data_IF_833451106232
#
_entry.id   IF_833451106232
#
_cell.length_a   1.000
_cell.length_b   1.000
_cell.length_c   1.000
_cell.angle_alpha   90.00
_cell.angle_beta   90.00
_cell.angle_gamma   90.00
#
_symmetry.space_group_name_H-M   'P 1'
#
loop_
_entity.id
_entity.type
_entity.pdbx_description
1 polymer ?
#
# COMPACT_ATOMS: atom_id res chain seq x y z
N UNK A 1 35.92 21.60 2.54
CA UNK A 1 36.41 20.35 2.07
C UNK A 1 36.24 19.99 0.76
N UNK A 2 36.53 19.62 0.10
CA UNK A 2 36.46 19.00 -1.66
C UNK A 2 35.54 17.44 -1.32
N UNK A 3 34.36 17.29 -1.46
CA UNK A 3 33.73 16.17 -1.89
C UNK A 3 33.00 16.05 -2.59
N UNK A 4 32.58 14.78 -3.45
CA UNK A 4 31.99 14.18 -4.35
C UNK A 4 30.22 14.47 -3.87
N UNK A 5 29.90 15.01 -5.03
CA UNK A 5 28.60 15.32 -5.13
C UNK A 5 27.61 14.62 -6.20
N UNK A 6 26.49 14.23 -6.03
CA UNK A 6 25.70 13.47 -7.11
C UNK A 6 24.15 13.96 -7.63
N UNK A 7 23.76 14.44 -8.92
CA UNK A 7 22.72 14.60 -9.50
C UNK A 7 22.60 13.43 -10.27
N UNK A 8 21.02 12.38 -9.55
CA UNK A 8 20.71 10.98 -9.67
C UNK A 8 19.22 11.80 -10.38
N UNK A 9 19.00 10.89 -11.42
CA UNK A 9 17.92 10.97 -12.41
C UNK A 9 17.15 9.56 -12.88
N UNK A 10 16.20 9.40 -12.31
CA UNK A 10 15.07 8.38 -13.00
C UNK A 10 14.60 8.98 -14.45
N UNK A 11 14.07 8.11 -15.36
CA UNK A 11 13.97 8.68 -16.43
C UNK A 11 12.51 7.67 -16.78
N UNK A 12 11.43 8.22 -17.32
CA UNK A 12 10.21 7.86 -16.92
C UNK A 12 9.74 8.59 -18.26
N UNK A 13 9.56 7.51 -19.32
CA UNK A 13 9.00 8.45 -20.89
C UNK A 13 7.11 8.04 -20.99
N UNK A 14 6.83 7.36 -20.57
CA UNK A 14 5.10 7.12 -20.31
C UNK A 14 4.24 7.46 -19.38
N UNK A 15 5.53 7.96 -17.92
CA UNK A 15 4.59 9.18 -16.74
C UNK A 15 4.52 7.80 -15.85
N UNK A 16 4.75 5.99 -15.83
CA UNK A 16 4.51 5.33 -15.50
C UNK A 16 5.26 4.55 -15.55
N UNK A 17 6.30 3.89 -15.81
CA UNK A 17 7.50 3.18 -15.78
C UNK A 17 9.19 3.55 -16.37
N UNK A 18 9.57 3.27 -14.56
CA UNK A 18 11.13 4.07 -14.89
C UNK A 18 12.02 3.35 -15.40
N UNK A 19 12.80 3.48 -16.98
CA UNK A 19 13.45 2.72 -17.67
C UNK A 19 14.82 2.59 -17.08
N UNK A 20 15.11 3.45 -16.91
CA UNK A 20 17.10 3.34 -16.30
C UNK A 20 16.81 4.81 -15.24
N UNK A 21 18.35 4.52 -14.61
CA UNK A 21 18.80 5.92 -14.21
C UNK A 21 20.05 6.52 -14.48
N UNK A 22 20.00 7.34 -13.89
CA UNK A 22 21.27 8.61 -14.44
C UNK A 22 22.00 8.95 -13.01
N UNK A 23 23.60 9.42 -13.29
CA UNK A 23 24.18 9.65 -12.16
C UNK A 23 25.23 10.99 -13.08
N UNK A 24 25.25 11.89 -12.58
CA UNK A 24 26.32 13.11 -12.88
C UNK A 24 26.74 13.33 -11.49
N UNK A 25 28.53 13.34 -11.60
CA UNK A 25 29.19 13.90 -10.19
C UNK A 25 30.41 15.06 -10.40
N UNK A 26 30.30 15.53 -9.17
CA UNK A 26 31.21 16.75 -9.14
C UNK A 26 31.92 16.75 -7.75
N UNK A 27 32.92 17.51 -8.10
CA UNK A 27 33.70 17.83 -6.85
C UNK A 27 33.39 19.44 -6.36
N UNK A 28 32.65 19.47 -5.05
CA UNK A 28 32.89 21.02 -4.96
C UNK A 28 32.80 21.09 -3.32
N UNK A 29 33.80 22.18 -3.12
CA UNK A 29 34.02 22.61 -1.98
C UNK A 29 32.78 23.86 -1.16
N UNK A 30 32.28 23.63 -0.12
CA UNK A 30 31.46 24.53 0.60
C UNK A 30 30.63 24.11 1.96
N UNK A 31 29.78 24.64 2.08
CA UNK A 31 28.58 24.30 3.11
C UNK A 31 27.66 23.54 2.02
N UNK A 32 27.14 22.40 3.14
CA UNK A 32 26.02 21.41 1.90
C UNK A 32 24.44 21.95 1.45
N UNK A 33 24.58 23.66 1.96
CA UNK A 33 23.66 24.07 1.74
C UNK A 33 23.90 24.66 0.08
N UNK A 34 25.05 25.15 -0.23
CA UNK A 34 25.80 25.97 -1.10
C UNK A 34 26.39 24.58 -2.18
N UNK A 35 26.13 23.54 -1.89
CA UNK A 35 26.60 21.78 -2.67
C UNK A 35 25.33 21.67 -3.19
N UNK A 36 24.29 21.97 -2.65
CA UNK A 36 22.85 21.38 -3.01
C UNK A 36 22.24 22.34 -3.93
N UNK A 37 22.34 23.59 -3.65
CA UNK A 37 22.43 24.69 -4.17
C UNK A 37 22.92 24.43 -5.80
N UNK A 38 24.43 24.20 -5.60
CA UNK A 38 24.79 23.80 -7.15
C UNK A 38 24.48 22.92 -7.94
N UNK A 39 23.70 21.71 -6.90
CA UNK A 39 22.97 20.39 -7.76
C UNK A 39 22.28 20.94 -8.41
N UNK A 40 20.88 21.63 -7.90
CA UNK A 40 19.59 21.98 -8.28
C UNK A 40 19.73 23.20 -9.30
N UNK A 41 20.95 23.78 -9.59
CA UNK A 41 21.37 24.68 -10.51
C UNK A 41 21.58 23.88 -12.23
N UNK A 42 21.87 23.00 -11.63
CA UNK A 42 22.81 22.22 -13.02
C UNK A 42 21.97 20.87 -13.22
N UNK A 43 20.54 20.99 -12.78
CA UNK A 43 19.52 19.73 -12.78
C UNK A 43 19.88 19.50 -14.44
N UNK A 44 19.41 20.44 -15.38
CA UNK A 44 19.12 20.35 -16.79
C UNK A 44 20.25 20.06 -17.72
N UNK A 45 21.55 20.63 -17.23
CA UNK A 45 22.87 20.05 -17.75
C UNK A 45 23.21 18.87 -17.70
N UNK A 46 23.13 18.44 -16.33
CA UNK A 46 23.68 16.84 -15.42
C UNK A 46 22.44 16.08 -16.42
N UNK A 47 21.48 16.40 -16.42
CA UNK A 47 20.52 15.28 -16.96
C UNK A 47 20.28 14.94 -18.19
N UNK A 48 21.12 16.18 -19.11
CA UNK A 48 21.54 15.31 -20.71
C UNK A 48 22.88 14.91 -20.83
N UNK A 49 24.05 15.11 -19.67
CA UNK A 49 25.10 14.63 -20.36
C UNK A 49 25.43 13.33 -18.88
N UNK A 50 24.31 13.04 -18.34
CA UNK A 50 24.72 11.99 -16.77
C UNK A 50 24.85 10.67 -17.96
N UNK A 51 25.35 10.10 -17.02
CA UNK A 51 26.00 8.48 -17.51
C UNK A 51 25.13 7.66 -17.09
N UNK A 52 23.89 6.68 -17.64
CA UNK A 52 22.90 5.86 -17.58
C UNK A 52 23.14 4.12 -17.43
N UNK A 53 22.48 3.86 -16.09
CA UNK A 53 22.95 2.58 -15.71
C UNK A 53 21.55 1.95 -15.68
N UNK A 54 21.60 0.61 -15.72
CA UNK A 54 20.35 -0.44 -15.15
C UNK A 54 19.84 -0.29 -13.76
N UNK A 55 18.16 -0.28 -13.48
CA UNK A 55 17.55 0.10 -12.27
C UNK A 55 18.21 -1.12 -11.31
N UNK A 56 18.32 -1.01 -10.38
CA UNK A 56 19.06 -1.85 -9.11
C UNK A 56 17.58 -3.21 -8.75
N UNK A 57 17.91 -4.28 -9.25
CA UNK A 57 16.65 -5.36 -9.07
C UNK A 57 15.93 -5.60 -8.20
N UNK A 58 16.55 -5.31 -6.91
CA UNK A 58 16.03 -5.53 -5.56
C UNK A 58 14.57 -4.40 -5.63
N UNK A 59 14.60 -3.30 -6.39
CA UNK A 59 13.27 -2.24 -6.42
C UNK A 59 12.15 -2.84 -7.74
N UNK A 60 12.40 -3.48 -8.40
CA UNK A 60 11.49 -4.29 -9.21
C UNK A 60 10.01 -4.87 -8.79
N UNK A 61 9.37 -4.68 -9.25
CA UNK A 61 8.25 -5.18 -9.17
C UNK A 61 7.80 -7.07 -9.55
N UNK A 62 6.98 -8.18 -9.65
CA UNK A 62 7.02 -9.07 -9.86
C UNK A 62 6.98 -9.36 -11.27
N UNK A 63 6.81 -8.28 -12.60
CA UNK A 63 6.84 -8.26 -14.26
C UNK A 63 8.23 -7.49 -14.03
N UNK A 64 9.14 -7.76 -13.09
CA UNK A 64 10.73 -7.00 -13.84
C UNK A 64 10.49 -5.77 -13.93
N UNK A 65 9.83 -5.06 -13.59
CA UNK A 65 9.52 -3.24 -13.59
C UNK A 65 9.59 -2.69 -12.70
N UNK A 66 9.95 -1.05 -12.57
CA UNK A 66 9.80 -0.09 -11.65
C UNK A 66 8.69 0.78 -11.85
N UNK A 67 7.54 0.78 -11.15
CA UNK A 67 6.79 1.83 -11.27
C UNK A 67 7.09 3.07 -10.63
N UNK A 68 7.00 4.36 -10.78
CA UNK A 68 6.97 5.75 -10.28
C UNK A 68 6.19 5.32 -8.87
N UNK A 69 5.28 4.68 -8.75
CA UNK A 69 4.21 4.43 -6.74
C UNK A 69 5.30 3.35 -6.45
N UNK A 70 5.91 2.85 -7.01
CA UNK A 70 6.72 1.36 -6.36
C UNK A 70 7.62 2.41 -5.78
N UNK A 71 8.10 3.28 -6.67
CA UNK A 71 9.97 4.56 -6.56
C UNK A 71 9.60 5.07 -5.18
N UNK A 72 8.36 5.63 -5.12
CA UNK A 72 7.54 6.34 -3.98
C UNK A 72 7.41 5.78 -2.81
N UNK A 73 7.44 4.31 -2.71
CA UNK A 73 6.93 3.08 -1.63
C UNK A 73 8.57 3.09 -1.10
N UNK A 74 9.28 2.89 -2.08
CA UNK A 74 10.97 2.85 -1.18
C UNK A 74 11.09 3.69 -0.92
N UNK A 75 10.91 5.28 -1.19
CA UNK A 75 11.58 6.27 -0.82
C UNK A 75 10.78 6.21 0.58
N UNK A 76 9.34 6.05 0.65
CA UNK A 76 8.66 6.77 1.95
C UNK A 76 9.21 5.41 3.38
N UNK A 77 10.04 4.44 3.04
CA UNK A 77 10.45 3.44 3.91
C UNK A 77 11.71 3.56 4.26
N UNK A 78 12.51 5.20 3.12
CA UNK A 78 14.16 4.94 3.36
C UNK A 78 14.85 4.64 2.31
N UNK A 79 14.27 3.91 1.58
CA UNK A 79 15.12 3.33 -0.07
C UNK A 79 15.05 3.98 -1.19
N UNK A 80 15.04 5.48 -1.24
CA UNK A 80 15.37 6.01 -2.59
C UNK A 80 16.61 5.97 -3.47
N UNK A 81 17.32 5.75 -2.55
CA UNK A 81 18.76 5.35 -2.93
C UNK A 81 18.77 4.01 -3.94
N UNK A 82 17.90 2.95 -3.63
CA UNK A 82 18.48 1.90 -3.74
C UNK A 82 18.50 1.70 -5.41
N UNK A 83 17.47 2.44 -5.95
CA UNK A 83 17.64 2.18 -7.48
C UNK A 83 19.31 2.43 -8.42
N UNK A 84 19.23 3.22 -7.60
CA UNK A 84 20.55 4.09 -7.85
C UNK A 84 21.86 3.24 -7.24
N UNK A 85 22.09 2.35 -6.90
CA UNK A 85 23.19 1.04 -6.29
C UNK A 85 24.10 0.90 -7.03
N UNK A 86 23.62 0.44 -8.40
CA UNK A 86 24.50 -0.09 -9.54
C UNK A 86 25.75 1.12 -9.98
N UNK A 87 24.74 2.35 -10.06
CA UNK A 87 24.93 3.69 -10.62
C UNK A 87 26.01 4.21 -9.51
N UNK A 88 25.80 4.28 -8.08
CA UNK A 88 26.74 4.59 -6.76
C UNK A 88 28.11 4.04 -6.99
N UNK A 89 27.92 2.71 -6.98
CA UNK A 89 28.85 1.89 -7.03
C UNK A 89 29.63 1.67 -8.04
N UNK A 90 29.67 1.72 -9.34
CA UNK A 90 30.06 2.57 -10.63
C UNK A 90 31.25 3.58 -9.94
N UNK A 91 30.86 4.77 -9.62
CA UNK A 91 31.26 6.02 -9.57
C UNK A 91 32.21 6.04 -7.75
N UNK A 92 31.89 4.96 -7.06
CA UNK A 92 32.97 4.89 -5.94
C UNK A 92 32.14 5.55 -4.60
N UNK A 93 31.09 5.90 -5.10
CA UNK A 93 30.04 6.90 -3.99
C UNK A 93 30.13 6.66 -2.34
N UNK A 94 30.43 7.68 -1.60
CA UNK A 94 30.11 7.36 0.09
C UNK A 94 28.74 6.65 0.32
N UNK A 95 29.15 5.87 1.67
CA UNK A 95 27.46 5.29 2.23
C UNK A 95 26.69 6.19 1.99
N UNK A 96 27.17 7.65 2.30
CA UNK A 96 25.92 8.99 2.77
C UNK A 96 26.56 9.57 1.59
N UNK A 97 25.71 9.56 0.45
CA UNK A 97 26.66 10.72 -0.33
C UNK A 97 25.61 11.75 -0.15
N UNK A 98 25.76 13.31 -0.59
CA UNK A 98 25.20 14.66 -1.10
C UNK A 98 24.77 14.30 -1.98
N UNK A 99 23.44 14.27 -2.83
CA UNK A 99 22.79 14.27 -3.47
C UNK A 99 21.44 15.01 -3.68
N UNK A 100 20.81 14.94 -5.01
CA UNK A 100 19.33 15.64 -5.15
C UNK A 100 19.28 14.09 -6.24
N UNK A 101 17.80 13.70 -6.28
CA UNK A 101 17.10 12.93 -7.46
C UNK A 101 16.11 13.80 -8.32
N UNK A 102 16.41 13.58 -9.21
CA UNK A 102 15.07 14.41 -9.91
C UNK A 102 14.59 13.05 -11.31
N UNK A 103 13.10 13.52 -11.27
CA UNK A 103 12.36 12.47 -12.09
C UNK A 103 12.34 12.97 -13.68
N UNK A 104 12.90 12.31 -14.63
CA UNK A 104 12.86 13.30 -15.81
C UNK A 104 11.45 12.44 -16.80
N UNK A 105 10.63 13.01 -17.07
CA UNK A 105 9.29 12.39 -17.11
C UNK A 105 8.89 13.21 -18.26
N UNK A 106 8.85 12.50 -19.69
CA UNK A 106 8.78 12.92 -21.06
C UNK A 106 10.05 13.84 -21.71
N UNK A 107 11.03 13.82 -20.96
CA UNK A 107 12.40 14.31 -21.10
C UNK A 107 12.22 15.98 -20.39
N UNK A 108 11.12 15.90 -19.68
CA UNK A 108 10.95 17.22 -18.85
C UNK A 108 11.59 16.96 -17.18
N UNK A 109 12.73 17.47 -16.50
CA UNK A 109 12.83 17.37 -15.15
C UNK A 109 11.52 18.00 -14.56
N UNK A 110 10.88 16.89 -13.65
CA UNK A 110 9.75 17.12 -12.86
C UNK A 110 10.78 17.32 -11.74
N UNK A 111 10.22 18.13 -10.62
CA UNK A 111 10.31 18.21 -9.23
C UNK A 111 8.68 18.54 -8.42
N UNK A 112 8.58 17.31 -7.97
CA UNK A 112 6.70 16.98 -7.70
C UNK A 112 7.42 17.37 -5.82
N UNK A 113 8.50 16.83 -5.22
CA UNK A 113 8.75 17.30 -3.43
C UNK A 113 9.89 17.28 -3.80
N UNK A 114 10.77 17.86 -2.78
CA UNK A 114 12.32 18.06 -1.95
C UNK A 114 12.40 17.26 -0.72
N UNK A 115 13.10 16.54 -0.27
CA UNK A 115 13.19 15.41 0.69
C UNK A 115 14.74 15.29 0.96
N UNK A 116 14.89 16.12 2.14
CA UNK A 116 16.51 16.08 2.68
C UNK A 116 16.49 14.53 2.92
N UNK A 117 17.98 14.23 2.50
CA UNK A 117 18.79 12.60 2.37
C UNK A 117 18.72 11.95 3.55
N UNK A 118 18.42 12.79 4.59
CA UNK A 118 18.03 12.34 5.95
C UNK A 118 16.57 11.78 6.73
N UNK A 119 15.80 12.21 5.54
CA UNK A 119 14.34 12.17 5.55
C UNK A 119 14.03 11.18 4.76
N UNK A 120 12.68 10.27 5.24
CA UNK A 120 11.76 9.32 4.26
C UNK A 120 10.84 10.69 3.65
N UNK A 121 10.30 10.26 2.29
CA UNK A 121 9.20 10.58 1.71
C UNK A 121 8.02 10.54 2.65
N UNK A 122 7.31 11.71 2.79
CA UNK A 122 5.96 12.67 3.50
C UNK A 122 5.36 12.78 3.21
N UNK A 123 4.39 12.73 3.19
CA UNK A 123 3.28 13.82 2.56
C UNK A 123 3.77 15.66 2.67
N UNK A 124 4.20 15.38 4.13
CA UNK A 124 4.40 17.30 4.19
C UNK A 124 5.52 17.76 2.93
N UNK A 125 6.50 16.80 2.77
CA UNK A 125 7.41 16.94 1.18
C UNK A 125 6.61 17.43 -0.20
N UNK A 126 5.47 17.36 -0.35
CA UNK A 126 4.97 17.88 -1.06
C UNK A 126 4.42 19.28 -1.31
N UNK A 127 4.87 20.11 -2.23
CA UNK A 127 4.48 21.64 -1.76
C UNK A 127 2.75 21.76 -2.05
N UNK A 128 2.34 20.89 -2.22
CA UNK A 128 0.93 21.02 -2.42
C UNK A 128 0.15 20.57 -1.79
N UNK A 129 0.64 19.63 -0.32
CA UNK A 129 0.29 19.01 0.58
C UNK A 129 -0.95 20.11 1.00
N UNK A 130 -0.94 21.12 1.54
CA UNK A 130 -2.11 22.03 1.89
C UNK A 130 -2.28 22.18 1.18
N UNK A 131 -4.02 22.81 1.47
CA UNK A 131 -4.52 23.55 0.65
C UNK A 131 -5.41 24.48 1.89
N UNK A 132 -4.97 25.58 1.65
CA UNK A 132 -6.03 26.66 2.37
C UNK A 132 -7.37 26.73 2.87
N UNK A 133 -7.71 26.22 3.74
CA UNK A 133 -9.22 25.63 4.36
C UNK A 133 -9.59 24.21 4.46
N UNK A 134 -8.85 23.64 3.54
CA UNK A 134 -8.78 21.85 3.76
C UNK A 134 -7.86 21.71 5.12
N UNK A 135 -8.61 20.48 5.68
CA UNK A 135 -8.42 19.86 6.93
C UNK A 135 -6.79 19.33 6.15
N UNK A 136 -5.55 19.19 6.52
CA UNK A 136 -4.60 18.73 6.32
C UNK A 136 -4.60 17.01 6.78
N UNK A 137 -4.84 16.25 6.18
CA UNK A 137 -4.81 14.81 6.57
C UNK A 137 -3.44 14.52 7.15
N UNK A 138 -2.74 14.14 8.22
CA UNK A 138 -1.14 13.30 8.58
C UNK A 138 -1.50 12.12 7.64
N UNK A 139 -0.09 12.42 7.53
CA UNK A 139 0.50 11.00 6.87
C UNK A 139 0.53 9.68 7.55
N UNK A 140 -0.27 8.49 7.52
CA UNK A 140 -0.14 7.50 7.88
C UNK A 140 1.31 6.93 8.55
N UNK A 141 1.93 6.89 7.96
CA UNK A 141 3.46 6.20 8.42
C UNK A 141 4.13 7.48 9.25
N UNK A 142 3.57 8.56 9.53
CA UNK A 142 4.24 9.00 11.00
C UNK A 142 3.65 8.90 12.02
N UNK A 143 2.86 7.98 11.97
CA UNK A 143 2.42 7.17 13.18
C UNK A 143 2.35 5.86 13.54
N UNK A 144 2.28 5.07 11.76
CA UNK A 144 2.83 3.83 12.07
C UNK A 144 4.19 3.36 11.47
N UNK A 145 4.96 4.09 10.80
CA UNK A 145 6.83 3.50 11.47
C UNK A 145 7.19 4.66 12.27
N UNK A 146 8.39 3.52 12.40
CA UNK A 146 9.57 4.11 13.80
C UNK A 146 10.86 3.99 13.09
N UNK A 147 10.94 3.70 11.29
CA UNK A 147 12.21 4.20 10.51
C UNK A 147 12.55 2.67 10.70
N UNK A 148 12.73 2.16 11.62
CA UNK A 148 12.95 0.19 11.56
C UNK A 148 11.84 -0.32 11.76
N UNK A 149 10.43 0.08 11.82
CA UNK A 149 9.54 -0.58 11.68
C UNK A 149 8.05 -0.62 11.41
N UNK A 150 7.50 -0.91 10.77
CA UNK A 150 5.85 -0.46 9.63
C UNK A 150 4.75 -1.57 10.69
N UNK A 151 4.43 -0.80 11.54
CA UNK A 151 3.35 -1.29 12.52
C UNK A 151 1.83 -1.49 11.67
N UNK A 152 1.59 -2.61 10.97
CA UNK A 152 0.95 -2.99 9.64
C UNK A 152 -0.22 -3.28 10.81
N UNK A 153 -0.31 -3.98 11.80
CA UNK A 153 -1.45 -5.02 12.52
C UNK A 153 -1.95 -3.53 13.13
N UNK A 154 -1.39 -2.55 13.72
CA UNK A 154 -1.83 -1.42 14.37
C UNK A 154 -2.56 -0.75 13.58
N UNK A 155 -2.04 -0.37 12.29
CA UNK A 155 -3.07 0.91 11.53
C UNK A 155 -4.38 -0.43 10.74
N UNK A 156 -4.31 -1.09 10.55
CA UNK A 156 -5.61 -1.97 10.14
C UNK A 156 -6.55 -2.12 11.46
N UNK A 157 -6.07 -2.59 12.80
CA UNK A 157 -7.23 -2.50 13.70
C UNK A 157 -7.62 -1.09 13.99
N UNK A 158 -6.61 -0.17 13.96
CA UNK A 158 -7.39 1.21 14.09
C UNK A 158 -8.51 1.57 13.12
N UNK A 159 -8.05 1.54 11.51
CA UNK A 159 -8.64 1.95 10.67
C UNK A 159 -9.93 1.14 10.10
N UNK A 160 -9.80 -0.36 10.87
CA UNK A 160 -11.31 -1.24 10.38
C UNK A 160 -12.03 -2.05 11.80
N UNK A 161 -10.57 -2.80 12.22
CA UNK A 161 -11.29 -3.68 13.07
C UNK A 161 -11.70 -2.43 14.57
N UNK A 162 -11.42 -1.37 15.10
CA UNK A 162 -11.88 -1.10 15.72
C UNK A 162 -13.29 -0.35 15.61
N UNK A 163 -13.94 0.53 14.67
CA UNK A 163 -14.79 0.43 13.95
C UNK A 163 -15.76 -0.24 14.01
N UNK A 164 -15.33 -1.32 13.64
CA UNK A 164 -16.31 -2.80 13.21
C UNK A 164 -16.76 -3.43 14.22
N UNK A 165 -16.34 -3.68 15.47
CA UNK A 165 -16.41 -3.71 16.63
C UNK A 165 -16.75 -2.44 17.64
N UNK A 166 -16.95 -1.30 17.41
CA UNK A 166 -17.77 -0.44 17.78
C UNK A 166 -19.59 -0.32 17.41
N UNK A 167 -19.21 -0.81 15.98
CA UNK A 167 -20.57 -1.02 15.41
C UNK A 167 -21.58 -2.34 16.06
N UNK A 168 -20.47 -3.16 16.03
CA UNK A 168 -21.00 -4.62 16.73
C UNK A 168 -22.09 -4.12 17.97
N UNK A 169 -20.42 -3.40 18.68
CA UNK A 169 -20.98 -3.74 20.28
C UNK A 169 -22.50 -2.27 20.50
N UNK A 170 -22.39 -1.64 19.96
CA UNK A 170 -23.79 -0.80 19.43
C UNK A 170 -25.08 -1.25 18.96
N UNK A 171 -24.58 -2.50 18.39
CA UNK A 171 -25.92 -3.39 17.88
C UNK A 171 -26.15 -2.86 16.03
N UNK A 172 -25.16 -2.56 15.81
CA UNK A 172 -25.22 -2.21 14.75
C UNK A 172 -24.83 -2.97 13.53
N UNK A 173 -25.10 -3.80 13.88
CA UNK A 173 -25.10 -5.16 13.44
C UNK A 173 -24.89 -5.33 11.63
N UNK A 174 -25.94 -4.61 10.90
CA UNK A 174 -25.81 -4.51 9.37
C UNK A 174 -24.96 -3.61 8.63
N UNK A 175 -24.16 -2.71 9.53
CA UNK A 175 -23.50 -1.86 9.38
C UNK A 175 -21.91 -1.90 9.50
N UNK A 176 -21.63 -2.84 10.64
CA UNK A 176 -20.61 -3.71 11.27
C UNK A 176 -20.13 -4.57 9.92
N UNK A 177 -21.23 -5.47 9.57
CA UNK A 177 -21.12 -6.72 8.66
C UNK A 177 -20.60 -5.61 7.23
N UNK A 178 -21.13 -4.69 6.79
CA UNK A 178 -20.74 -4.30 5.78
C UNK A 178 -19.20 -3.60 5.72
N UNK A 179 -19.45 -2.96 7.00
CA UNK A 179 -17.53 -2.34 6.96
C UNK A 179 -16.87 -3.49 6.88
N UNK A 180 -17.07 -4.90 7.83
CA UNK A 180 -16.25 -6.04 7.67
C UNK A 180 -15.96 -6.79 6.22
N UNK A 181 -16.99 -6.45 5.29
CA UNK A 181 -16.63 -7.31 4.31
C UNK A 181 -16.33 -6.36 3.27
N UNK A 182 -16.38 -5.04 3.43
CA UNK A 182 -15.63 -4.14 3.26
C UNK A 182 -14.02 -4.06 3.37
N UNK A 183 -13.47 -4.39 4.53
CA UNK A 183 -12.39 -4.80 4.90
C UNK A 183 -11.71 -5.91 4.35
N UNK A 184 -12.42 -6.85 4.13
CA UNK A 184 -11.72 -8.07 3.49
C UNK A 184 -11.31 -7.76 2.22
N UNK A 185 -12.39 -6.65 1.42
CA UNK A 185 -11.90 -6.23 0.02
C UNK A 185 -10.62 -5.48 0.00
N UNK A 186 -9.79 -4.43 1.21
CA UNK A 186 -9.42 -4.20 1.36
C UNK A 186 -7.75 -4.65 1.36
N UNK A 187 -7.82 -5.67 2.37
CA UNK A 187 -6.68 -7.11 2.72
C UNK A 187 -7.05 -7.41 1.45
N UNK A 188 -7.75 -8.27 0.68
CA UNK A 188 -7.83 -8.98 -0.56
C UNK A 188 -6.87 -7.69 -1.78
N UNK A 189 -7.21 -6.62 -1.97
CA UNK A 189 -6.35 -5.70 -2.62
C UNK A 189 -5.11 -5.58 -2.20
N UNK A 190 -4.82 -5.32 -0.79
CA UNK A 190 -3.52 -5.10 -0.84
C UNK A 190 -2.34 -6.40 -0.84
N UNK A 191 -2.92 -7.25 -0.94
CA UNK A 191 -2.11 -8.70 -1.08
C UNK A 191 -1.89 -9.18 -2.69
N UNK A 192 -3.50 -8.95 -3.20
CA UNK A 192 -2.98 -9.59 -4.42
C UNK A 192 -3.79 -8.57 -5.31
N UNK A 193 -3.78 -7.07 -5.89
CA UNK A 193 -3.77 -6.52 -6.58
C UNK A 193 -5.49 -5.92 -6.86
N UNK A 194 -5.45 -5.50 -8.32
CA UNK A 194 -6.98 -6.04 -8.94
C UNK A 194 -7.06 -6.54 -10.33
N UNK A 195 -6.44 -7.58 -10.34
CA UNK A 195 -7.59 -8.92 -10.59
C UNK A 195 -8.78 -8.54 -10.25
N UNK A 196 -9.91 -9.16 -11.19
CA UNK A 196 -11.52 -9.34 -11.29
C UNK A 196 -11.98 -9.89 -9.66
N UNK A 197 -12.07 -8.55 -9.18
CA UNK A 197 -12.68 -8.61 -7.72
C UNK A 197 -13.34 -9.64 -7.31
N UNK A 198 -13.92 -10.65 -7.22
CA UNK A 198 -14.32 -11.90 -6.93
C UNK A 198 -13.32 -12.66 -6.96
N UNK A 199 -12.53 -12.57 -7.83
CA UNK A 199 -11.33 -13.33 -7.80
C UNK A 199 -10.16 -13.30 -6.58
N UNK A 200 -10.17 -11.98 -6.17
CA UNK A 200 -8.59 -11.89 -5.28
C UNK A 200 -9.77 -12.20 -3.42
N UNK A 201 -11.29 -11.86 -3.56
CA UNK A 201 -11.87 -11.69 -2.27
C UNK A 201 -12.00 -13.05 -1.77
N UNK A 202 -12.29 -14.00 -3.17
CA UNK A 202 -12.12 -15.22 -2.78
C UNK A 202 -10.96 -16.34 -2.46
N UNK A 203 -10.07 -15.83 -3.11
CA UNK A 203 -8.52 -16.47 -3.24
C UNK A 203 -8.31 -15.95 -1.52
N UNK A 204 -8.45 -14.50 -1.47
CA UNK A 204 -7.76 -14.45 0.41
C UNK A 204 -8.48 -14.78 1.21
N UNK A 205 -9.45 -14.87 1.05
CA UNK A 205 -10.37 -15.68 1.93
C UNK A 205 -9.67 -17.03 1.96
N UNK A 206 -9.55 -17.68 0.73
CA UNK A 206 -9.85 -19.39 0.51
C UNK A 206 -8.36 -19.62 1.46
N UNK A 207 -7.06 -18.45 1.23
CA UNK A 207 -5.78 -18.86 1.37
C UNK A 207 -5.78 -18.67 2.85
N UNK A 208 -6.42 -17.42 4.11
CA UNK A 208 -6.09 -17.16 5.18
C UNK A 208 -7.02 -17.45 6.28
N UNK A 209 -8.48 -17.42 5.63
CA UNK A 209 -9.37 -17.88 6.46
C UNK A 209 -9.99 -19.02 6.68
N UNK A 210 -10.69 -19.58 7.97
CA UNK A 210 -10.90 -21.10 8.20
C UNK A 210 -12.23 -21.29 8.00
N UNK A 211 -12.90 -20.30 7.09
CA UNK A 211 -14.59 -19.65 6.92
C UNK A 211 -15.26 -21.16 6.90
N UNK A 212 -15.01 -22.44 5.99
CA UNK A 212 -15.68 -23.86 6.28
C UNK A 212 -16.12 -24.41 7.55
N UNK A 213 -15.64 -23.61 8.78
CA UNK A 213 -16.07 -24.10 9.74
C UNK A 213 -17.39 -23.03 10.36
N UNK A 214 -17.63 -22.47 9.93
CA UNK A 214 -19.43 -21.48 9.52
C UNK A 214 -19.96 -22.30 8.69
N UNK A 215 -19.76 -23.51 7.84
CA UNK A 215 -20.32 -23.78 6.94
C UNK A 215 -20.84 -23.19 5.36
N UNK A 216 -20.21 -22.39 5.34
CA UNK A 216 -20.03 -21.15 4.35
C UNK A 216 -19.16 -21.75 3.47
N UNK A 217 -18.93 -20.87 2.25
CA UNK A 217 -17.62 -21.20 1.11
C UNK A 217 -17.34 -19.71 1.05
N UNK A 218 -16.31 -19.23 0.52
CA UNK A 218 -15.96 -17.96 0.15
C UNK A 218 -16.45 -17.50 -0.83
N UNK A 219 -17.58 -18.32 -1.78
CA UNK A 219 -17.95 -17.52 -2.73
C UNK A 219 -19.47 -17.31 -2.12
N UNK A 220 -19.66 -18.22 -1.93
CA UNK A 220 -21.14 -17.74 -0.69
C UNK A 220 -20.95 -16.60 -0.14
N UNK A 221 -20.07 -16.06 0.67
CA UNK A 221 -19.88 -14.92 1.27
C UNK A 221 -19.88 -13.68 0.64
N UNK A 222 -18.94 -13.82 -0.59
CA UNK A 222 -18.64 -13.39 -2.00
C UNK A 222 -19.86 -12.40 -2.25
N UNK A 223 -21.33 -13.49 -2.81
CA UNK A 223 -22.10 -12.97 -2.79
C UNK A 223 -23.14 -12.50 -2.11
N UNK A 224 -23.37 -12.52 -0.75
CA UNK A 224 -23.77 -12.05 0.09
C UNK A 224 -23.64 -10.28 0.43
N UNK A 225 -22.22 -10.53 0.33
CA UNK A 225 -21.57 -9.21 0.32
C UNK A 225 -21.75 -8.76 -1.00
N UNK A 226 -21.56 -8.67 -1.88
CA UNK A 226 -22.17 -8.18 -3.25
C UNK A 226 -23.74 -7.96 -3.03
N UNK A 227 -24.49 -8.89 -2.69
CA UNK A 227 -25.89 -8.00 -2.18
C UNK A 227 -25.95 -7.04 -1.38
N UNK A 228 -25.37 -7.07 0.09
CA UNK A 228 -25.69 -6.18 1.11
C UNK A 228 -25.21 -5.27 0.91
N UNK A 229 -23.78 -4.76 0.12
CA UNK A 229 -22.96 -3.31 0.06
C UNK A 229 -24.11 -2.89 -1.11
N UNK A 230 -24.80 -2.94 -1.95
CA UNK A 230 -25.56 -2.52 -2.98
C UNK A 230 -27.14 -2.67 -2.85
N UNK A 231 -27.43 -3.41 -2.44
CA UNK A 231 -29.13 -3.71 -2.41
C UNK A 231 -29.93 -4.24 -1.16
N UNK A 232 -28.76 -4.24 -0.20
CA UNK A 232 -29.42 -4.52 1.21
C UNK A 232 -30.08 -5.89 1.21
N UNK A 233 -30.06 -6.66 0.36
CA UNK A 233 -30.83 -7.71 0.73
C UNK A 233 -29.97 -9.19 0.14
N UNK A 234 -30.79 -10.35 0.26
CA UNK A 234 -30.16 -11.59 0.55
C UNK A 234 -29.68 -12.02 -1.59
N UNK A 235 -30.20 -11.71 -2.30
CA UNK A 235 -30.54 -12.49 -3.57
C UNK A 235 -30.05 -11.77 -4.66
N UNK A 236 -28.50 -12.10 -5.06
CA UNK A 236 -27.41 -12.03 -5.61
C UNK A 236 -27.85 -12.48 -7.14
N UNK A 237 -27.39 -11.89 -8.59
CA UNK A 237 -27.47 -12.80 -9.14
C UNK A 237 -27.36 -13.67 -9.64
N UNK A 238 -26.10 -14.39 -8.96
CA UNK A 238 -25.46 -15.57 -9.18
C UNK A 238 -26.76 -16.59 -7.72
N UNK A 239 -27.29 -15.86 -6.69
CA UNK A 239 -28.03 -16.51 -5.80
C UNK A 239 -29.40 -17.05 -6.52
N UNK A 240 -29.68 -15.77 -7.32
CA UNK A 240 -31.16 -16.02 -8.14
C UNK A 240 -30.72 -17.47 -9.24
N UNK A 241 -29.78 -17.31 -9.55
CA UNK A 241 -29.27 -18.64 -10.91
C UNK A 241 -28.65 -19.87 -9.98
N UNK A 242 -29.35 -20.48 -8.99
CA UNK A 242 -28.35 -21.38 -7.81
C UNK A 242 -27.22 -21.63 -7.81
N UNK A 243 -26.71 -20.45 -8.21
CA UNK A 243 -24.81 -20.94 -8.76
C UNK A 243 -24.45 -20.55 -7.49
N UNK A 244 -24.91 -19.89 -6.14
CA UNK A 244 -24.70 -19.94 -5.11
C UNK A 244 -25.50 -19.97 -3.82
N UNK A 245 -25.32 -20.41 -2.76
CA UNK A 245 -25.90 -20.78 -1.76
C UNK A 245 -26.59 -18.84 -1.50
N UNK A 246 -28.00 -19.68 -0.83
CA UNK A 246 -28.71 -18.17 -0.17
C UNK A 246 -28.68 -18.09 1.18
N UNK A 247 -26.89 -17.44 1.81
CA UNK A 247 -26.91 -17.18 3.05
C UNK A 247 -27.61 -15.97 3.99
N UNK A 248 -27.15 -16.33 5.08
CA UNK A 248 -27.55 -14.40 5.78
C UNK A 248 -26.73 -14.68 6.90
N UNK A 249 -26.57 -14.03 7.77
CA UNK A 249 -26.03 -14.07 9.36
C UNK A 249 -27.00 -13.96 10.29
N UNK A 250 -26.77 -14.82 11.19
CA UNK A 250 -27.39 -14.36 12.79
C UNK A 250 -26.23 -13.81 14.05
N UNK A 251 -27.24 -12.98 15.10
CA UNK A 251 -25.95 -12.46 15.95
C UNK A 251 -26.57 -13.89 17.06
N UNK A 252 -25.37 -14.53 17.74
CA UNK A 252 -25.30 -15.38 18.77
C UNK A 252 -24.18 -15.97 19.39
N UNK A 253 -24.35 -16.28 20.43
CA UNK A 253 -23.25 -17.09 21.22
C UNK A 253 -22.33 -17.40 20.06
N UNK A 254 -20.79 -17.41 20.69
CA UNK A 254 -19.59 -17.95 20.25
C UNK A 254 -19.83 -19.61 20.15
N UNK A 255 -19.58 -20.31 18.86
CA UNK A 255 -19.29 -21.82 18.57
C UNK A 255 -21.38 -22.09 18.44
N UNK A 256 -22.28 -20.72 18.18
CA UNK A 256 -23.71 -20.89 17.75
C UNK A 256 -23.47 -21.86 16.21
N UNK A 257 -23.87 -23.20 16.57
CA UNK A 257 -23.73 -23.98 14.98
C UNK A 257 -24.78 -23.56 13.91
N UNK A 258 -24.32 -23.41 12.36
CA UNK A 258 -25.02 -22.60 11.42
C UNK A 258 -26.40 -23.71 11.45
N UNK A 259 -27.26 -22.73 10.61
CA UNK A 259 -28.64 -23.43 10.81
C UNK A 259 -29.50 -22.87 9.25
N UNK A 260 -30.13 -24.01 8.73
CA UNK A 260 -31.15 -23.65 7.57
C UNK A 260 -32.51 -23.28 8.00
N UNK A 261 -32.94 -22.40 7.70
CA UNK A 261 -34.79 -22.11 7.68
C UNK A 261 -34.71 -21.31 6.79
N UNK A 262 -36.30 -21.88 6.04
CA UNK A 262 -37.09 -21.27 4.82
C UNK A 262 -35.84 -21.46 3.38
N UNK A 263 -35.18 -21.88 3.32
CA UNK A 263 -34.05 -22.23 2.22
C UNK A 263 -32.52 -21.28 2.09
N UNK A 264 -33.06 -20.29 3.67
CA UNK A 264 -31.76 -19.23 3.81
C UNK A 264 -30.76 -20.30 5.03
N UNK A 265 -29.45 -20.14 5.11
CA UNK A 265 -28.18 -20.66 5.39
C UNK A 265 -28.04 -19.36 6.58
N UNK A 266 -28.24 -19.51 8.21
CA UNK A 266 -27.82 -18.54 8.90
C UNK A 266 -26.33 -18.81 9.75
N UNK A 267 -25.19 -18.12 9.36
CA UNK A 267 -23.86 -18.69 10.06
C UNK A 267 -23.96 -17.47 10.74
N UNK A 268 -22.85 -17.70 12.32
CA UNK A 268 -23.16 -16.87 13.31
C UNK A 268 -21.94 -15.64 13.10
N UNK A 269 -22.54 -14.43 12.98
CA UNK A 269 -21.64 -13.27 12.75
C UNK A 269 -20.67 -12.82 13.75
N UNK A 270 -21.09 -13.29 15.65
CA UNK A 270 -19.86 -13.14 16.36
C UNK A 270 -18.49 -14.01 15.88
N UNK A 271 -18.98 -15.24 15.17
CA UNK A 271 -17.68 -16.11 15.04
C UNK A 271 -17.19 -16.01 13.70
N UNK A 272 -17.73 -15.11 12.35
CA UNK A 272 -17.21 -14.56 11.52
C UNK A 272 -15.93 -13.61 11.54
N UNK A 273 -16.66 -12.80 12.85
CA UNK A 273 -15.29 -11.40 13.29
C UNK A 273 -13.90 -11.99 13.79
N UNK A 274 -13.93 -13.04 14.70
CA UNK A 274 -13.19 -13.74 15.04
C UNK A 274 -12.38 -14.66 14.03
N UNK A 275 -13.07 -15.62 13.35
CA UNK A 275 -12.67 -15.89 11.83
C UNK A 275 -11.41 -14.81 11.06
N UNK A 276 -12.09 -13.92 10.62
CA UNK A 276 -11.38 -12.65 10.24
C UNK A 276 -10.33 -12.57 10.50
N UNK A 277 -10.39 -11.72 12.02
CA UNK A 277 -9.20 -11.62 12.95
C UNK A 277 -7.68 -12.37 12.98
N UNK A 278 -8.48 -13.84 13.15
CA UNK A 278 -7.71 -14.96 12.85
C UNK A 278 -6.74 -14.81 11.77
N UNK A 279 -7.55 -14.48 10.79
CA UNK A 279 -7.27 -14.77 9.15
C UNK A 279 -6.39 -13.20 8.75
N UNK A 280 -6.44 -12.29 9.60
CA UNK A 280 -5.61 -11.25 9.52
C UNK A 280 -4.39 -10.80 9.71
N UNK A 281 -4.42 -11.80 11.16
CA UNK A 281 -2.97 -12.40 12.02
C UNK A 281 -2.25 -13.54 10.83
N UNK A 282 -3.05 -14.19 10.85
CA UNK A 282 -2.31 -15.18 9.58
C UNK A 282 -1.81 -14.38 8.11
N UNK A 283 -2.55 -13.72 8.16
CA UNK A 283 -1.88 -12.94 6.46
C UNK A 283 -0.51 -12.29 7.03
N UNK A 284 -0.55 -11.85 8.22
CA UNK A 284 0.22 -10.68 8.72
C UNK A 284 1.65 -11.04 8.68
N UNK A 285 1.21 -12.18 9.10
CA UNK A 285 2.03 -13.38 9.23
C UNK A 285 3.39 -12.86 8.18
N UNK A 286 3.09 -13.30 7.30
CA UNK A 286 3.69 -14.24 5.99
C UNK A 286 4.60 -12.37 5.40
N UNK A 287 4.38 -11.46 6.06
CA UNK A 287 4.82 -9.73 6.13
C UNK A 287 6.37 -9.80 6.85
N UNK A 288 6.54 -11.14 7.78
CA UNK A 288 7.73 -11.27 8.50
C UNK A 288 9.11 -11.50 7.94
N UNK A 289 9.71 -10.05 8.01
CA UNK A 289 11.53 -10.37 7.15
C UNK A 289 11.11 -10.67 5.20
N UNK A 290 10.04 -10.04 4.41
CA UNK A 290 9.77 -9.49 3.73
C UNK A 290 9.72 -8.40 3.16
N UNK A 291 10.94 -7.77 2.93
CA UNK A 291 11.11 -6.24 2.27
C UNK A 291 9.51 -6.41 1.03
N UNK A 292 9.60 -6.78 0.27
CA UNK A 292 9.28 -6.67 -1.31
C UNK A 292 7.64 -6.57 -0.93
N UNK A 293 7.07 -7.50 0.31
CA UNK A 293 5.70 -7.69 0.30
C UNK A 293 5.34 -6.38 1.21
N UNK A 294 6.23 -5.99 2.19
CA UNK A 294 6.03 -3.94 2.39
C UNK A 294 6.12 -3.27 1.68
N UNK A 295 6.79 -2.81 0.74
CA UNK A 295 7.13 -2.01 -0.40
C UNK A 295 5.46 -1.72 -1.22
N UNK A 296 5.44 -3.47 -1.38
CA UNK A 296 4.02 -3.59 -2.44
C UNK A 296 2.60 -2.70 -1.37
N UNK A 297 2.65 -3.38 0.08
CA UNK A 297 1.87 -2.56 0.94
C UNK A 297 1.59 -1.03 0.95
N UNK A 298 2.72 -0.67 0.88
CA UNK A 298 3.11 0.92 0.70
C UNK A 298 2.36 1.49 -0.95
N UNK A 299 2.80 0.91 -1.59
CA UNK A 299 2.42 1.04 -2.88
C UNK A 299 0.88 1.16 -3.04
N UNK A 300 0.29 0.17 -2.62
CA UNK A 300 -1.37 -0.25 -2.85
C UNK A 300 -1.81 0.62 -1.48
N UNK A 301 -1.54 0.81 -0.76
CA UNK A 301 -1.85 1.28 0.57
C UNK A 301 -1.96 2.83 0.64
N UNK A 302 -1.29 3.60 -0.29
CA UNK A 302 -0.77 4.81 -0.62
C UNK A 302 -2.29 5.10 -1.58
N UNK A 303 -2.88 4.50 -2.28
CA UNK A 303 -4.22 4.16 -2.79
C UNK A 303 -5.49 4.14 -2.25
N UNK A 304 -5.33 3.94 -0.93
CA UNK A 304 -6.43 3.56 0.21
C UNK A 304 -7.21 5.08 0.56
N UNK A 305 -7.97 5.73 0.36
CA UNK A 305 -9.25 6.62 0.87
C UNK A 305 -8.82 6.36 3.11
N UNK A 306 -8.04 7.29 3.73
CA UNK A 306 -8.26 7.55 4.88
C UNK A 306 -8.57 8.63 5.43
N UNK A 307 -9.27 8.33 6.59
CA UNK A 307 -9.70 9.49 7.46
C UNK A 307 -9.14 9.33 9.05
N UNK A 308 -8.58 11.08 9.56
CA UNK A 308 -7.56 10.60 10.31
C UNK A 308 -8.66 11.54 11.72
N UNK A 309 -9.03 10.70 12.70
CA UNK A 309 -9.58 11.36 13.92
C UNK A 309 -8.62 10.82 14.92
#
# INVERSE_FOLDING_TARGET
>A
MNEVIFNLFYFCEDGKHIKDVGISCHECEGTDAEKLEFLKNNIISDAQLCTHYPIHPFTLDEKGMLTIDRFIANARIGNSLQPFEIALEAVNAPQSPLHVFTAIVNGIPRVDATVPANEQFRRKHNPNAEVEGVKVMPDYLEQYSDGNSFKIKKLLIDDHVTPIHLLFNNKHYLSSFKLLVSFIDTMAFIELGNPPRSAVFVQWMDKYSELPKLGITSKDLYELRNSLLHMTNLNSHKVIRGEAQRISYSIAPKGTPTREHEGITFFNYTDLIDIIEDAMDRWLNTYTDNYEKIVTFIERYDTIVRDNY
#
